data_IF_013817514210
#
_entry.id   IF_013817514210
#
_cell.length_a   1.000
_cell.length_b   1.000
_cell.length_c   1.000
_cell.angle_alpha   90.00
_cell.angle_beta   90.00
_cell.angle_gamma   90.00
#
_symmetry.space_group_name_H-M   'P 1'
#
loop_
_entity.id
_entity.type
_entity.pdbx_description
1 polymer ?
#
# COMPACT_ATOMS: atom_id res chain seq x y z
N UNK A 1 -6.07 9.12 -5.88
CA UNK A 1 -5.07 8.07 -4.86
C UNK A 1 -6.44 7.00 -4.22
N UNK A 2 -6.84 6.04 -5.52
CA UNK A 2 -8.23 5.62 -4.89
C UNK A 2 -8.05 4.63 -3.33
N UNK A 3 -6.63 4.08 -2.93
CA UNK A 3 -6.88 3.23 -1.93
C UNK A 3 -7.32 3.46 -0.63
N UNK A 4 -6.80 5.01 0.00
CA UNK A 4 -7.14 5.42 0.93
C UNK A 4 -8.74 5.85 1.23
N UNK A 5 -9.48 6.10 -0.01
CA UNK A 5 -10.73 7.02 -0.55
C UNK A 5 -11.42 5.43 -0.34
N UNK A 6 -11.00 4.43 -0.80
CA UNK A 6 -12.33 3.30 -1.18
C UNK A 6 -12.10 1.76 -1.07
N UNK A 7 -10.92 1.75 -0.20
CA UNK A 7 -10.45 -0.02 0.19
C UNK A 7 -11.52 -0.41 1.01
N UNK A 8 -11.63 0.43 2.03
CA UNK A 8 -12.82 0.00 3.10
C UNK A 8 -14.36 -0.35 2.68
N UNK A 9 -14.03 -0.49 1.43
CA UNK A 9 -15.27 -0.73 1.42
C UNK A 9 -15.28 -2.22 0.86
N UNK A 10 -14.61 -2.95 0.30
CA UNK A 10 -14.33 -4.11 0.40
C UNK A 10 -14.16 -5.17 1.36
N UNK A 11 -13.03 -4.44 2.49
CA UNK A 11 -13.25 -4.90 3.77
C UNK A 11 -14.97 -5.09 4.75
N UNK A 12 -15.72 -4.02 3.97
CA UNK A 12 -17.11 -3.43 4.78
C UNK A 12 -17.79 -4.53 3.73
N UNK A 13 -17.83 -5.24 2.91
CA UNK A 13 -18.46 -5.80 2.20
C UNK A 13 -19.60 -5.06 1.29
N UNK A 14 -19.37 -3.84 0.62
CA UNK A 14 -19.93 -3.19 0.43
C UNK A 14 -19.14 -2.86 -1.29
N UNK A 15 -19.57 -3.84 -1.93
CA UNK A 15 -18.93 -3.82 -3.36
C UNK A 15 -19.35 -2.83 -4.62
N UNK A 16 -20.65 -2.87 -4.03
CA UNK A 16 -21.00 -2.09 -5.53
C UNK A 16 -20.90 -0.38 -4.72
N UNK A 17 -19.65 0.05 -4.04
CA UNK A 17 -19.84 1.47 -3.65
C UNK A 17 -18.20 0.96 -4.49
N UNK A 18 -17.24 0.11 -3.89
CA UNK A 18 -16.01 -0.36 -5.04
C UNK A 18 -16.34 -0.11 -6.16
N UNK A 19 -16.99 -0.97 -6.43
CA UNK A 19 -16.91 -1.47 -8.47
C UNK A 19 -16.77 -0.21 -8.78
N UNK A 20 -17.36 0.52 -8.75
CA UNK A 20 -17.68 2.16 -9.32
C UNK A 20 -16.37 3.26 -9.50
N UNK A 21 -15.79 3.07 -8.64
CA UNK A 21 -14.30 3.52 -8.30
C UNK A 21 -13.02 2.59 -8.90
N UNK A 22 -13.06 1.54 -8.97
CA UNK A 22 -12.14 0.87 -9.04
C UNK A 22 -12.28 0.48 -10.89
N UNK A 23 -13.53 0.61 -11.56
CA UNK A 23 -13.75 0.20 -12.93
C UNK A 23 -13.08 1.55 -13.93
N UNK A 24 -12.26 2.55 -12.94
CA UNK A 24 -11.39 3.06 -13.60
C UNK A 24 -10.27 2.39 -14.52
N UNK A 25 -9.57 1.56 -13.81
CA UNK A 25 -8.42 0.49 -14.24
C UNK A 25 -8.95 0.59 -15.42
N UNK A 26 -10.10 -0.33 -15.70
CA UNK A 26 -11.01 -1.08 -17.01
C UNK A 26 -10.97 0.16 -18.10
N UNK A 27 -11.11 1.77 -17.64
CA UNK A 27 -11.73 2.46 -17.97
C UNK A 27 -10.78 3.27 -18.93
N UNK A 28 -9.56 3.50 -18.27
CA UNK A 28 -8.56 3.89 -18.88
C UNK A 28 -7.11 3.03 -19.33
N UNK A 29 -7.47 1.28 -19.33
CA UNK A 29 -6.71 0.43 -19.45
C UNK A 29 -5.75 0.86 -20.52
N UNK A 30 -6.34 1.50 -21.44
CA UNK A 30 -5.40 1.51 -23.26
C UNK A 30 -4.85 2.64 -23.02
N UNK A 31 -4.95 3.83 -22.08
CA UNK A 31 -4.27 5.03 -21.84
C UNK A 31 -2.96 4.92 -21.21
N UNK A 32 -3.48 3.80 -20.45
CA UNK A 32 -2.30 3.31 -19.12
C UNK A 32 -1.00 2.35 -19.97
N UNK A 33 -1.62 1.74 -20.93
CA UNK A 33 -0.49 0.77 -22.07
C UNK A 33 -0.18 1.74 -22.66
N UNK A 34 -0.07 2.94 -22.96
CA UNK A 34 0.24 3.65 -24.15
C UNK A 34 1.56 4.46 -23.38
N UNK A 35 1.03 4.82 -22.17
CA UNK A 35 2.05 5.96 -20.99
C UNK A 35 3.09 4.65 -20.75
N UNK A 36 2.82 3.05 -20.66
CA UNK A 36 4.20 2.65 -19.94
C UNK A 36 4.93 1.85 -21.56
N UNK A 37 4.36 2.04 -23.15
CA UNK A 37 5.14 2.07 -24.10
C UNK A 37 6.06 3.18 -24.00
N UNK A 38 4.99 4.42 -24.19
CA UNK A 38 5.85 5.65 -24.83
C UNK A 38 7.52 5.79 -23.28
N UNK A 39 6.95 5.25 -22.37
CA UNK A 39 8.40 5.52 -21.58
C UNK A 39 8.99 4.38 -21.62
N UNK A 40 8.99 3.52 -22.60
CA UNK A 40 9.93 2.16 -22.68
C UNK A 40 9.51 1.06 -22.08
N UNK A 41 8.37 0.48 -21.14
CA UNK A 41 7.62 -0.11 -20.82
C UNK A 41 7.30 -1.22 -21.16
N UNK A 42 6.97 -2.11 -20.66
CA UNK A 42 5.90 -3.26 -20.70
C UNK A 42 4.71 -2.85 -20.30
N UNK A 43 4.19 -3.32 -20.52
CA UNK A 43 2.07 -3.39 -19.38
C UNK A 43 1.47 -2.07 -19.51
N UNK A 44 0.80 -1.50 -18.19
CA UNK A 44 0.21 -1.01 -17.98
C UNK A 44 1.12 0.11 -16.80
N UNK A 45 0.92 1.62 -17.16
CA UNK A 45 1.19 2.49 -16.03
C UNK A 45 0.33 3.22 -15.44
N UNK A 46 0.06 3.20 -14.39
CA UNK A 46 -1.51 3.88 -14.25
C UNK A 46 -0.59 5.30 -13.56
N UNK A 47 -1.90 6.09 -13.87
CA UNK A 47 -1.46 7.82 -13.59
C UNK A 47 -1.83 7.66 -11.89
N UNK A 48 -0.98 8.44 -11.75
CA UNK A 48 -1.74 8.91 -10.23
C UNK A 48 -2.73 9.80 -9.90
N UNK A 49 -3.11 10.59 -10.75
CA UNK A 49 -4.10 11.58 -10.90
C UNK A 49 -4.77 12.05 -12.21
N UNK A 50 -5.66 12.16 -12.69
CA UNK A 50 -6.42 12.03 -14.00
C UNK A 50 -7.39 12.60 -13.79
N UNK A 51 -8.00 13.82 -14.96
CA UNK A 51 -8.59 14.09 -15.43
C UNK A 51 -10.09 13.04 -15.53
N UNK A 52 -11.26 13.51 -15.79
CA UNK A 52 -12.37 12.52 -16.45
C UNK A 52 -12.09 12.01 -17.85
N UNK A 53 -11.23 12.62 -18.88
CA UNK A 53 -11.47 12.00 -20.10
C UNK A 53 -9.68 11.05 -19.78
N UNK A 54 -9.42 10.75 -18.57
CA UNK A 54 -8.15 9.90 -18.08
C UNK A 54 -6.26 10.39 -18.75
N UNK A 55 -6.50 11.77 -19.27
CA UNK A 55 -5.37 12.44 -19.34
C UNK A 55 -4.22 13.00 -17.19
N UNK A 56 -3.49 12.46 -17.61
CA UNK A 56 -2.83 12.81 -15.90
C UNK A 56 -2.80 14.16 -15.98
N UNK A 57 -3.38 14.41 -14.57
CA UNK A 57 -3.41 15.95 -14.34
C UNK A 57 -1.70 16.57 -14.48
N UNK A 58 -1.60 17.52 -14.65
CA UNK A 58 0.04 18.19 -15.26
C UNK A 58 0.59 18.00 -13.20
N UNK A 59 1.68 17.90 -13.39
CA UNK A 59 2.32 17.94 -11.93
C UNK A 59 3.72 17.07 -11.62
N UNK A 60 5.01 17.93 -11.50
CA UNK A 60 6.13 16.73 -11.68
C UNK A 60 6.12 15.54 -11.15
N UNK A 61 5.23 15.45 -9.79
CA UNK A 61 5.30 14.33 -9.14
C UNK A 61 5.09 12.90 -9.48
N UNK A 62 3.39 13.36 -10.71
CA UNK A 62 2.78 12.32 -11.26
C UNK A 62 3.54 11.84 -12.03
N UNK A 63 4.63 12.35 -12.88
CA UNK A 63 5.30 11.29 -14.05
C UNK A 63 6.43 10.18 -13.22
N UNK A 64 6.75 10.66 -12.44
CA UNK A 64 7.78 9.95 -11.52
C UNK A 64 7.46 9.17 -10.25
N UNK A 65 5.85 9.00 -9.93
CA UNK A 65 5.99 8.59 -8.66
C UNK A 65 5.12 6.88 -9.18
N UNK A 66 5.81 5.75 -8.00
CA UNK A 66 5.25 4.52 -8.56
C UNK A 66 4.17 3.87 -7.48
N UNK A 67 4.21 4.54 -6.23
CA UNK A 67 3.65 3.61 -5.47
C UNK A 67 2.44 2.94 -5.11
N UNK A 68 1.44 3.98 -6.43
CA UNK A 68 0.46 3.62 -6.98
C UNK A 68 0.14 2.31 -7.79
N UNK A 69 1.22 1.73 -8.51
CA UNK A 69 1.25 1.10 -9.95
C UNK A 69 0.74 -0.49 -9.50
N UNK A 70 0.97 -0.75 -8.31
CA UNK A 70 0.27 -1.86 -7.98
C UNK A 70 -0.77 -2.15 -7.00
N UNK A 71 -1.80 -1.07 -6.59
CA UNK A 71 -2.87 -0.95 -6.79
C UNK A 71 -4.00 -1.47 -7.23
N UNK A 72 -4.46 -1.59 -8.55
CA UNK A 72 -5.15 -2.58 -9.39
C UNK A 72 -5.16 -4.26 -9.12
N UNK A 73 -3.98 -4.91 -8.85
CA UNK A 73 -3.65 -6.10 -8.08
C UNK A 73 -3.91 -6.17 -6.72
N UNK A 74 -3.66 -5.44 -6.37
CA UNK A 74 -4.23 -5.49 -4.56
C UNK A 74 -6.04 -5.53 -4.54
N UNK A 75 -6.45 -4.40 -5.27
CA UNK A 75 -8.09 -4.43 -5.87
C UNK A 75 -8.76 -5.66 -5.93
N UNK A 76 -7.94 -6.07 -6.92
CA UNK A 76 -8.61 -7.40 -7.48
C UNK A 76 -8.17 -8.70 -6.88
N UNK A 77 -7.41 -8.62 -5.56
CA UNK A 77 -7.23 -9.64 -4.71
C UNK A 77 -8.23 -9.60 -4.28
N UNK A 78 -8.35 -8.61 -3.65
CA UNK A 78 -9.80 -8.41 -2.40
C UNK A 78 -11.21 -8.70 -3.32
N UNK A 79 -11.31 -8.33 -4.67
CA UNK A 79 -12.60 -8.60 -5.42
C UNK A 79 -12.64 -10.36 -5.44
N UNK A 80 -11.27 -10.83 -5.79
CA UNK A 80 -11.57 -12.51 -6.29
C UNK A 80 -11.54 -13.03 -4.94
N UNK A 81 -10.91 -12.64 -3.54
CA UNK A 81 -11.34 -12.91 -2.05
C UNK A 81 -12.94 -12.90 -1.44
N UNK A 82 -13.62 -11.78 -2.15
CA UNK A 82 -15.30 -11.74 -1.37
C UNK A 82 -16.00 -12.88 -2.28
N UNK A 83 -15.33 -12.86 -3.73
CA UNK A 83 -15.94 -13.41 -5.39
C UNK A 83 -14.84 -14.30 -5.85
N UNK A 84 -14.37 -15.39 -5.38
CA UNK A 84 -13.86 -16.66 -6.06
C UNK A 84 -13.91 -17.60 -6.85
N UNK A 85 -14.65 -16.65 -8.11
CA UNK A 85 -14.97 -16.90 -9.35
C UNK A 85 -14.52 -17.12 -10.41
N UNK A 86 -14.53 -17.84 -11.60
CA UNK A 86 -13.41 -17.25 -12.54
C UNK A 86 -13.72 -16.36 -13.04
N UNK A 87 -15.37 -15.83 -12.95
CA UNK A 87 -15.82 -14.53 -14.00
C UNK A 87 -15.20 -13.70 -13.01
N UNK A 88 -14.89 -13.56 -11.61
CA UNK A 88 -13.89 -12.75 -11.19
C UNK A 88 -12.10 -12.22 -11.53
N UNK A 89 -11.35 -13.64 -11.98
CA UNK A 89 -10.57 -13.91 -12.30
C UNK A 89 -10.34 -13.36 -13.67
N UNK A 90 -11.45 -13.90 -14.49
CA UNK A 90 -10.74 -13.16 -16.26
C UNK A 90 -11.29 -11.70 -16.52
N UNK A 91 -12.43 -10.92 -15.20
CA UNK A 91 -13.00 -9.72 -15.20
C UNK A 91 -11.30 -8.92 -15.05
N UNK A 92 -10.77 -9.11 -14.11
CA UNK A 92 -9.33 -8.38 -13.93
C UNK A 92 -7.94 -8.97 -14.39
N UNK A 93 -7.86 -10.39 -15.16
CA UNK A 93 -7.01 -10.75 -15.91
C UNK A 93 -6.16 -9.99 -16.41
N UNK A 94 -6.75 -9.03 -17.59
CA UNK A 94 -5.87 -8.50 -18.29
C UNK A 94 -5.20 -6.77 -17.50
N UNK A 95 -5.78 -6.40 -16.56
CA UNK A 95 -5.01 -5.47 -15.43
C UNK A 95 -4.01 -6.23 -14.87
N UNK A 96 -4.05 -7.39 -14.42
CA UNK A 96 -3.23 -8.02 -13.41
C UNK A 96 -1.96 -7.95 -14.06
N UNK A 97 -1.90 -8.48 -15.31
CA UNK A 97 -1.17 -9.41 -16.16
C UNK A 97 -0.24 -8.09 -17.00
N UNK A 98 -1.17 -7.24 -17.09
CA UNK A 98 -0.57 -5.48 -17.69
C UNK A 98 0.06 -5.20 -16.72
N UNK A 99 -0.31 -4.99 -15.32
CA UNK A 99 -0.09 -4.55 -14.19
C UNK A 99 1.74 -5.21 -13.85
N UNK A 100 1.56 -6.48 -13.97
CA UNK A 100 2.47 -7.33 -13.37
C UNK A 100 3.91 -6.68 -14.38
N UNK A 101 3.48 -7.21 -15.89
CA UNK A 101 4.36 -6.56 -17.08
C UNK A 101 5.03 -5.46 -16.68
N UNK A 102 4.00 -4.35 -16.22
CA UNK A 102 5.04 -3.06 -15.88
C UNK A 102 6.20 -3.09 -15.02
N UNK A 103 5.52 -4.03 -13.75
CA UNK A 103 5.92 -3.94 -12.70
C UNK A 103 7.43 -4.64 -12.79
N UNK A 104 7.51 -5.93 -13.66
CA UNK A 104 8.70 -6.68 -14.36
C UNK A 104 9.52 -5.85 -14.95
N UNK A 105 8.87 -5.22 -15.34
CA UNK A 105 9.66 -4.16 -16.47
C UNK A 105 10.28 -2.98 -16.44
N UNK A 106 9.70 -2.19 -15.18
CA UNK A 106 10.63 -1.29 -14.49
C UNK A 106 11.55 -1.29 -13.57
N UNK A 107 11.58 -2.59 -12.57
CA UNK A 107 12.87 -3.24 -12.24
C UNK A 107 13.81 -3.34 -12.71
N UNK A 108 15.18 -2.16 -12.72
CA UNK A 108 16.33 -2.44 -13.63
C UNK A 108 17.75 -3.64 -12.64
N UNK A 109 17.83 -4.52 -13.36
CA UNK A 109 18.86 -5.32 -13.11
C UNK A 109 20.39 -4.67 -12.93
N UNK A 110 20.51 -4.09 -11.55
CA UNK A 110 21.96 -3.40 -11.18
C UNK A 110 22.93 -4.80 -11.03
N UNK A 111 23.93 -5.28 -12.28
CA UNK A 111 24.57 -5.82 -12.37
C UNK A 111 25.96 -5.78 -11.12
N UNK A 112 26.19 -4.84 -10.49
CA UNK A 112 27.19 -4.41 -9.31
C UNK A 112 26.74 -5.10 -8.56
N UNK A 113 25.19 -4.76 -7.79
CA UNK A 113 24.57 -5.16 -6.65
C UNK A 113 23.67 -6.94 -7.12
N UNK A 114 24.40 -6.85 -8.17
CA UNK A 114 23.35 -8.88 -8.49
C UNK A 114 22.11 -8.40 -8.33
N UNK A 115 21.38 -7.21 -7.77
CA UNK A 115 19.69 -7.62 -7.30
C UNK A 115 19.00 -6.26 -8.89
N UNK A 116 17.38 -6.72 -8.62
CA UNK A 116 16.63 -5.61 -9.81
C UNK A 116 16.72 -4.56 -8.25
N UNK A 117 16.75 -3.43 -9.11
CA UNK A 117 16.50 -2.37 -8.32
C UNK A 117 15.11 -1.66 -8.63
N UNK A 118 14.77 -0.65 -7.87
CA UNK A 118 13.87 0.60 -8.01
C UNK A 118 14.49 1.84 -8.31
N UNK A 119 15.20 2.11 -9.16
CA UNK A 119 15.87 3.28 -9.29
C UNK A 119 15.46 4.60 -9.61
N UNK A 120 16.24 5.73 -9.34
CA UNK A 120 15.35 7.59 -10.33
C UNK A 120 15.40 7.18 -11.60
N UNK A 121 14.44 8.38 -12.36
CA UNK A 121 13.79 8.90 -11.10
C UNK A 121 12.40 8.58 -11.07
N UNK A 122 12.43 8.47 -9.24
CA UNK A 122 12.00 8.21 -8.22
C UNK A 122 10.93 8.67 -7.33
N UNK A 123 9.44 9.07 -7.11
CA UNK A 123 9.06 9.60 -5.93
C UNK A 123 8.12 8.38 -5.15
N UNK A 124 8.37 8.57 -4.15
CA UNK A 124 7.58 7.33 -2.87
C UNK A 124 6.40 7.58 -2.56
N UNK A 125 5.93 7.08 -1.61
CA UNK A 125 4.56 7.47 -1.07
C UNK A 125 5.23 8.07 -0.08
N UNK A 126 6.44 8.49 0.78
CA UNK A 126 6.37 9.67 1.48
C UNK A 126 6.39 10.91 1.13
N UNK A 127 6.38 11.16 -0.52
CA UNK A 127 6.65 12.63 -1.06
C UNK A 127 7.34 13.91 -0.92
N UNK A 128 8.76 13.10 0.17
CA UNK A 128 9.36 14.52 0.93
C UNK A 128 10.97 14.75 0.42
N UNK A 129 11.11 13.31 -0.39
CA UNK A 129 12.91 13.03 -0.63
C UNK A 129 13.39 13.47 -2.54
N UNK A 130 13.95 13.65 -2.20
CA UNK A 130 14.77 14.16 -3.63
C UNK A 130 14.57 12.88 -4.89
N UNK A 131 13.96 12.74 -5.49
CA UNK A 131 12.95 12.19 -6.57
C UNK A 131 14.41 11.79 -7.50
N UNK A 132 15.48 12.55 -7.83
CA UNK A 132 16.45 12.33 -9.17
C UNK A 132 18.09 11.24 -8.21
N UNK A 133 17.74 10.87 -7.13
CA UNK A 133 18.68 9.97 -6.42
C UNK A 133 17.81 8.96 -5.56
N UNK A 134 16.66 9.12 -4.69
CA UNK A 134 16.08 8.13 -4.19
C UNK A 134 15.80 6.83 -5.10
N UNK A 135 16.51 5.59 -4.11
CA UNK A 135 16.18 4.26 -5.21
C UNK A 135 15.82 3.56 -3.58
N UNK A 136 15.29 2.38 -4.26
CA UNK A 136 15.11 0.79 -3.34
C UNK A 136 14.42 1.18 -2.41
N UNK A 137 13.58 1.92 -2.30
CA UNK A 137 12.40 2.65 -0.78
C UNK A 137 11.90 1.04 -0.32
N UNK A 138 11.58 1.18 0.87
CA UNK A 138 10.90 0.04 1.90
C UNK A 138 9.55 -0.26 1.37
N UNK A 139 8.62 0.92 1.46
CA UNK A 139 7.65 0.61 1.13
C UNK A 139 7.13 0.15 -0.67
N UNK A 140 7.56 0.74 -1.79
CA UNK A 140 8.03 0.14 -2.73
C UNK A 140 8.09 -1.49 -3.25
N UNK A 141 8.83 -1.21 -2.52
CA UNK A 141 9.65 -2.77 -2.99
C UNK A 141 9.16 -3.66 -2.25
N UNK A 142 8.28 -3.45 -1.14
CA UNK A 142 7.25 -4.45 -0.41
C UNK A 142 6.55 -5.06 -1.09
N UNK A 143 6.06 -3.69 -1.84
CA UNK A 143 5.02 -4.27 -2.62
C UNK A 143 4.76 -4.13 -4.11
N UNK A 144 6.28 -4.09 -4.52
CA UNK A 144 6.40 -4.71 -5.30
C UNK A 144 6.79 -6.30 -5.60
N UNK A 145 6.86 -6.66 -4.33
CA UNK A 145 7.34 -8.50 -4.25
C UNK A 145 5.44 -8.92 -4.28
N UNK A 146 4.62 -8.22 -3.57
CA UNK A 146 3.06 -8.32 -3.29
C UNK A 146 2.62 -8.39 -4.52
N UNK A 147 3.40 -7.57 -5.57
CA UNK A 147 2.34 -7.64 -7.00
C UNK A 147 2.41 -8.71 -7.83
N UNK A 148 3.82 -8.44 -7.65
CA UNK A 148 4.47 -9.90 -8.77
C UNK A 148 3.89 -11.29 -8.04
N UNK A 149 3.85 -11.66 -6.98
CA UNK A 149 3.68 -12.67 -5.95
C UNK A 149 2.29 -12.76 -6.30
N UNK A 150 1.08 -12.22 -6.23
CA UNK A 150 -0.59 -12.13 -6.41
C UNK A 150 -0.52 -12.38 -8.26
N UNK A 151 0.14 -11.53 -8.83
CA UNK A 151 0.03 -11.78 -10.13
C UNK A 151 0.46 -13.26 -10.95
N UNK A 152 1.16 -13.84 -10.22
CA UNK A 152 1.92 -15.21 -10.36
C UNK A 152 0.79 -16.04 -10.06
N UNK A 153 0.03 -16.00 -8.63
CA UNK A 153 -1.04 -16.63 -8.21
C UNK A 153 -2.48 -16.85 -8.99
N UNK A 154 -2.45 -15.30 -9.62
CA UNK A 154 -3.25 -15.42 -10.22
C UNK A 154 -3.83 -16.64 -11.59
N UNK A 155 -2.00 -15.90 -12.27
CA UNK A 155 -2.02 -16.92 -13.37
C UNK A 155 -2.11 -18.27 -13.01
N UNK A 156 -1.61 -18.98 -12.12
CA UNK A 156 -2.27 -20.47 -11.17
C UNK A 156 -3.67 -20.75 -11.01
N UNK A 157 -4.39 -19.89 -10.34
CA UNK A 157 -6.15 -19.63 -10.08
C UNK A 157 -6.21 -20.12 -11.55
N UNK A 158 -6.05 -19.25 -12.74
CA UNK A 158 -6.26 -19.40 -14.35
C UNK A 158 -6.18 -20.70 -14.75
N UNK A 159 -5.14 -21.58 -14.41
CA UNK A 159 -4.71 -22.96 -14.60
C UNK A 159 -3.40 -22.30 -15.62
N UNK A 160 -3.04 -21.51 -15.77
CA UNK A 160 -1.54 -21.01 -16.59
C UNK A 160 -0.72 -20.96 -15.52
N UNK A 161 0.66 -21.52 -16.44
CA UNK A 161 1.87 -21.36 -15.84
C UNK A 161 2.05 -20.36 -15.14
N UNK A 162 2.96 -20.16 -13.90
CA UNK A 162 3.81 -18.81 -13.33
C UNK A 162 4.67 -18.41 -14.75
N UNK A 163 4.50 -16.99 -14.95
CA UNK A 163 5.56 -16.15 -15.24
C UNK A 163 6.90 -15.99 -14.87
N UNK A 164 7.72 -16.72 -15.57
CA UNK A 164 8.89 -16.54 -14.86
C UNK A 164 9.48 -15.79 -15.04
N UNK A 165 9.32 -14.73 -15.86
CA UNK A 165 10.05 -13.00 -15.68
C UNK A 165 9.71 -12.45 -14.29
N UNK A 166 8.42 -12.67 -14.23
CA UNK A 166 7.75 -11.57 -12.26
C UNK A 166 8.19 -13.04 -11.69
N UNK A 167 8.55 -13.80 -11.54
CA UNK A 167 9.02 -14.54 -10.62
C UNK A 167 10.64 -14.26 -10.10
N UNK A 168 11.49 -14.38 -11.73
CA UNK A 168 13.06 -13.75 -11.71
C UNK A 168 13.01 -12.56 -11.17
N UNK A 169 12.67 -11.06 -11.39
CA UNK A 169 12.13 -10.17 -10.85
C UNK A 169 11.85 -9.92 -9.32
N UNK A 170 10.76 -10.65 -9.13
CA UNK A 170 10.20 -10.58 -7.44
C UNK A 170 11.25 -11.25 -6.54
N UNK A 171 11.96 -12.36 -6.86
CA UNK A 171 12.79 -12.89 -6.21
C UNK A 171 14.22 -11.85 -5.74
N UNK A 172 14.52 -11.58 -6.93
CA UNK A 172 16.23 -10.89 -7.34
C UNK A 172 15.80 -9.01 -6.90
N UNK A 173 14.89 -9.07 -6.18
CA UNK A 173 14.36 -7.47 -6.32
C UNK A 173 15.45 -7.14 -5.15
N UNK A 174 16.20 -5.95 -4.52
CA UNK A 174 17.09 -5.37 -3.90
C UNK A 174 16.15 -5.87 -2.47
N UNK A 175 16.84 -6.14 -1.21
CA UNK A 175 16.26 -6.16 0.01
C UNK A 175 15.77 -4.50 0.66
N UNK A 176 14.91 -5.05 1.31
CA UNK A 176 14.31 -3.78 2.19
C UNK A 176 15.53 -3.28 2.86
N UNK A 177 15.53 -1.70 2.56
CA UNK A 177 16.93 -0.88 3.30
C UNK A 177 16.95 -1.15 5.20
N UNK A 178 18.25 -1.41 5.36
CA UNK A 178 18.34 -1.20 7.01
C UNK A 178 19.28 -0.26 7.38
N UNK A 179 19.11 0.87 8.19
CA UNK A 179 20.11 1.17 8.49
C UNK A 179 20.02 0.88 10.48
N UNK A 180 21.10 1.08 11.39
CA UNK A 180 21.05 0.59 12.59
C UNK A 180 19.93 -0.48 13.50
N UNK A 181 19.55 -1.62 12.67
CA UNK A 181 18.49 -2.44 13.07
C UNK A 181 17.06 -1.65 12.80
N UNK A 182 16.71 -0.63 12.11
CA UNK A 182 15.59 -0.28 11.53
C UNK A 182 15.03 -0.04 10.12
N UNK A 183 14.35 -0.29 9.29
CA UNK A 183 13.78 -0.10 8.06
C UNK A 183 14.23 1.27 7.62
N UNK A 184 14.71 1.86 6.68
CA UNK A 184 15.12 3.55 6.15
C UNK A 184 13.64 3.79 5.01
N UNK A 185 13.42 4.65 4.72
CA UNK A 185 12.64 5.31 3.53
C UNK A 185 13.03 5.02 2.27
N UNK A 186 14.42 4.85 1.98
CA UNK A 186 15.00 4.81 0.33
C UNK A 186 16.49 4.10 1.05
N UNK A 187 17.16 3.58 0.10
CA UNK A 187 18.31 2.69 0.66
C UNK A 187 19.30 4.27 0.38
N UNK A 188 20.17 4.06 1.27
CA UNK A 188 21.54 4.80 1.29
C UNK A 188 20.87 6.69 1.34
N UNK A 189 19.25 6.78 2.25
CA UNK A 189 19.43 7.91 2.92
C UNK A 189 19.91 8.70 3.98
N UNK A 190 20.63 9.97 3.75
CA UNK A 190 20.89 10.71 4.37
C UNK A 190 20.36 10.95 5.40
N UNK A 191 20.94 11.22 6.97
CA UNK A 191 19.91 11.42 8.06
C UNK A 191 18.46 11.76 8.33
N UNK A 192 17.88 10.17 7.69
CA UNK A 192 16.77 10.13 7.53
C UNK A 192 15.70 10.57 8.78
N UNK A 193 16.56 10.20 9.86
CA UNK A 193 15.83 10.00 11.25
C UNK A 193 15.78 11.51 11.73
N UNK A 194 16.54 12.73 11.52
CA UNK A 194 16.48 13.71 11.92
C UNK A 194 15.64 14.81 10.93
N UNK A 195 16.16 14.66 9.77
CA UNK A 195 15.61 15.51 8.34
C UNK A 195 14.38 14.85 7.84
N UNK A 196 14.36 14.05 7.87
CA UNK A 196 12.92 13.77 6.94
C UNK A 196 11.76 12.53 7.74
N UNK A 197 11.55 13.06 8.74
CA UNK A 197 10.66 12.39 9.63
C UNK A 197 9.56 13.14 9.68
N UNK A 198 9.07 13.81 8.56
CA UNK A 198 7.43 14.15 7.92
C UNK A 198 7.00 13.59 6.92
N UNK A 199 5.72 13.73 6.77
CA UNK A 199 5.22 13.85 5.53
C UNK A 199 4.84 12.47 5.94
N UNK A 200 4.77 11.29 5.12
CA UNK A 200 3.94 9.75 5.04
C UNK A 200 5.15 9.20 5.82
N UNK A 201 4.65 8.27 7.08
CA UNK A 201 5.62 7.50 7.04
C UNK A 201 5.73 6.12 6.51
N UNK A 202 5.74 6.18 4.82
CA UNK A 202 5.00 5.07 4.34
C UNK A 202 5.87 3.61 4.46
N UNK A 203 7.35 4.16 5.28
CA UNK A 203 7.92 2.43 5.34
C UNK A 203 7.23 1.84 6.58
N UNK A 204 6.81 1.99 7.22
CA UNK A 204 5.33 1.21 8.58
C UNK A 204 4.18 0.38 7.30
N UNK A 205 4.20 1.23 6.40
CA UNK A 205 3.33 0.64 5.08
C UNK A 205 3.61 -0.53 4.49
N UNK A 206 4.66 -1.07 4.76
CA UNK A 206 5.14 -2.46 4.16
C UNK A 206 4.63 -3.55 4.80
N UNK A 207 4.04 -3.13 6.06
CA UNK A 207 3.64 -4.70 6.71
C UNK A 207 2.19 -4.14 7.13
N UNK A 208 2.02 -2.98 7.45
CA UNK A 208 0.10 -2.18 8.11
C UNK A 208 -0.61 -1.80 6.82
N UNK A 209 0.05 -1.91 5.76
CA UNK A 209 -1.16 -1.45 4.43
C UNK A 209 -0.98 -2.56 3.66
N UNK A 210 0.30 -3.35 3.90
CA UNK A 210 0.86 -4.87 3.38
C UNK A 210 0.69 -5.86 3.41
N UNK A 211 0.88 -7.04 2.76
CA UNK A 211 0.86 -8.36 3.42
C UNK A 211 2.34 -8.26 4.33
N UNK A 212 3.57 -7.52 4.21
CA UNK A 212 4.67 -7.23 4.39
C UNK A 212 5.70 -8.53 4.14
N UNK A 213 5.60 -8.89 2.71
CA UNK A 213 6.12 -9.24 1.86
C UNK A 213 7.75 -8.88 1.62
N UNK A 214 8.64 -9.59 2.28
CA UNK A 214 9.96 -8.97 2.29
C UNK A 214 10.31 -8.47 3.61
N UNK A 215 9.26 -8.31 4.60
CA UNK A 215 9.43 -7.72 6.02
C UNK A 215 9.82 -8.51 7.12
N UNK A 216 11.13 -8.17 7.76
CA UNK A 216 11.31 -9.19 9.05
C UNK A 216 10.26 -8.14 9.82
N UNK A 217 9.37 -9.17 11.02
CA UNK A 217 8.51 -8.26 11.48
C UNK A 217 9.28 -7.92 13.27
N UNK A 218 10.40 -8.26 13.58
CA UNK A 218 11.20 -7.55 14.58
C UNK A 218 11.58 -6.62 14.34
N UNK A 219 12.30 -6.16 13.02
CA UNK A 219 12.73 -4.91 12.37
C UNK A 219 11.77 -4.30 11.89
N UNK A 220 10.48 -4.69 11.95
CA UNK A 220 9.30 -3.76 11.61
C UNK A 220 8.76 -3.01 12.93
N UNK A 221 8.93 -3.68 13.95
CA UNK A 221 8.65 -3.60 15.37
C UNK A 221 9.48 -2.45 16.02
N UNK A 222 11.01 -2.47 15.70
CA UNK A 222 11.79 -1.43 16.23
C UNK A 222 11.95 -0.39 15.10
N UNK A 223 11.31 -0.37 14.12
CA UNK A 223 11.00 0.63 13.48
C UNK A 223 9.83 1.58 13.69
N UNK A 224 8.77 1.08 13.95
CA UNK A 224 7.42 1.13 14.66
C UNK A 224 7.71 2.21 15.78
N UNK A 225 8.53 1.42 16.42
CA UNK A 225 9.04 2.00 18.45
C UNK A 225 9.27 3.62 17.59
N UNK A 226 10.80 3.21 16.82
CA UNK A 226 11.46 4.73 16.61
C UNK A 226 10.34 5.73 15.65
N UNK A 227 9.72 5.48 14.96
CA UNK A 227 8.29 6.32 14.08
C UNK A 227 7.72 6.69 15.08
N UNK A 228 7.13 5.97 16.37
CA UNK A 228 6.44 6.93 17.57
C UNK A 228 7.37 7.55 17.75
N UNK A 229 8.23 7.56 18.00
CA UNK A 229 9.19 8.68 19.05
C UNK A 229 9.45 9.73 18.22
N UNK A 230 9.99 9.35 17.05
CA UNK A 230 11.20 10.86 16.16
C UNK A 230 9.93 11.51 14.52
N UNK A 231 8.50 10.79 15.07
CA UNK A 231 8.44 11.34 13.44
C UNK A 231 7.46 12.15 14.40
N UNK A 232 7.67 13.54 13.39
CA UNK A 232 6.78 14.44 13.48
C UNK A 232 5.07 14.86 13.21
N UNK A 233 4.44 14.01 13.92
CA UNK A 233 2.75 13.81 13.70
C UNK A 233 1.83 14.97 13.64
N UNK A 234 2.88 16.80 13.87
CA UNK A 234 2.34 17.54 13.35
C UNK A 234 2.11 17.73 11.92
N UNK A 235 3.06 16.96 11.06
CA UNK A 235 3.59 17.77 9.57
C UNK A 235 3.05 15.97 9.19
N UNK A 236 2.08 15.01 8.89
CA UNK A 236 1.70 14.20 8.45
C UNK A 236 0.15 14.24 8.21
N UNK A 237 0.06 13.18 7.41
CA UNK A 237 -1.48 13.31 7.16
C UNK A 237 -2.40 12.59 7.57
N UNK A 238 -3.68 12.35 8.37
CA UNK A 238 -4.94 11.84 8.79
C UNK A 238 -4.72 10.69 8.52
N UNK A 239 -4.41 10.31 6.91
CA UNK A 239 -4.84 8.67 6.53
C UNK A 239 -3.41 7.90 7.50
N UNK A 240 -2.34 8.80 7.74
CA UNK A 240 -1.38 7.87 8.74
C UNK A 240 -1.22 6.92 9.79
N UNK A 241 -2.23 7.75 10.31
CA UNK A 241 -2.80 6.76 11.88
C UNK A 241 -3.30 5.94 11.52
N UNK A 242 -3.97 5.93 10.92
CA UNK A 242 -4.42 4.31 10.35
C UNK A 242 -3.55 3.37 9.80
N UNK A 243 -2.57 4.09 9.08
CA UNK A 243 -1.73 2.62 8.60
C UNK A 243 -0.35 2.45 9.87
N UNK A 244 -0.17 3.50 10.89
CA UNK A 244 0.31 2.90 11.98
C UNK A 244 -0.11 2.02 13.26
N UNK A 245 -2.12 2.46 12.96
CA UNK A 245 -2.42 1.21 13.75
C UNK A 245 -2.50 -0.12 13.21
N UNK A 246 -2.70 0.07 12.25
CA UNK A 246 -2.52 -1.66 11.05
C UNK A 246 -0.94 -2.24 11.41
N UNK A 247 -0.21 -1.31 11.36
CA UNK A 247 1.59 -1.66 11.83
C UNK A 247 1.39 -2.60 13.11
N UNK A 248 0.85 -1.37 14.00
CA UNK A 248 0.73 -2.11 15.08
C UNK A 248 0.27 -3.12 16.01
N UNK A 249 -1.06 -3.55 15.07
CA UNK A 249 -1.56 -4.50 15.46
C UNK A 249 -0.80 -6.04 14.50
N UNK A 250 -0.35 -6.15 13.44
CA UNK A 250 0.60 -6.19 12.63
C UNK A 250 1.68 -7.12 13.22
N UNK A 251 2.47 -6.38 14.24
CA UNK A 251 3.66 -6.30 15.28
C UNK A 251 2.74 -7.14 16.77
N UNK A 252 2.01 -7.17 16.91
CA UNK A 252 1.29 -7.62 18.04
C UNK A 252 1.45 -6.51 19.18
N UNK A 253 1.04 -5.49 18.80
CA UNK A 253 0.79 -4.66 19.63
C UNK A 253 -0.44 -3.77 19.68
N UNK A 254 -1.57 -4.23 20.08
CA UNK A 254 -3.15 -4.25 19.64
C UNK A 254 -3.26 -2.60 20.64
N UNK A 255 -2.70 -2.39 21.71
CA UNK A 255 -2.87 -1.14 22.56
C UNK A 255 -2.15 -0.17 21.81
N UNK A 256 -1.03 -0.32 21.26
CA UNK A 256 -0.45 1.00 20.17
C UNK A 256 -1.44 0.89 19.16
N UNK A 257 -2.18 -0.06 18.58
CA UNK A 257 -3.03 0.25 17.32
C UNK A 257 -3.91 1.07 18.08
N UNK A 258 -4.60 0.97 18.98
CA UNK A 258 -5.56 1.95 19.16
C UNK A 258 -5.25 2.98 20.06
N UNK A 259 -4.42 3.46 20.10
CA UNK A 259 -3.70 4.70 20.56
C UNK A 259 -3.31 5.44 19.13
N UNK A 260 -3.20 4.88 18.41
CA UNK A 260 -2.82 5.53 17.04
C UNK A 260 -4.30 6.15 16.66
N UNK A 261 -5.62 5.21 16.98
CA UNK A 261 -6.79 5.17 15.89
C UNK A 261 -7.26 6.37 17.12
N UNK A 262 -6.69 6.84 17.91
CA UNK A 262 -7.17 7.68 18.95
C UNK A 262 -6.20 8.96 19.49
N UNK A 263 -5.45 8.81 18.38
CA UNK A 263 -4.15 10.04 18.49
C UNK A 263 -4.38 11.79 18.32
N UNK A 264 -4.01 12.14 19.08
CA UNK A 264 -4.80 13.98 19.51
C UNK A 264 -4.08 14.92 18.41
N UNK A 265 -3.37 14.41 17.13
CA UNK A 265 -2.94 14.90 16.31
C UNK A 265 -4.56 16.10 15.81
N UNK A 266 -3.80 16.76 15.32
CA UNK A 266 -4.98 18.24 14.86
C UNK A 266 -5.37 17.73 13.18
N UNK A 267 -4.60 16.84 12.68
CA UNK A 267 -4.52 15.98 11.35
C UNK A 267 -5.11 14.71 11.75
N UNK A 268 -5.38 14.35 12.46
CA UNK A 268 -6.25 13.14 12.65
C UNK A 268 -7.50 13.45 13.67
N UNK A 269 -8.41 14.48 12.96
CA UNK A 269 -9.56 14.89 13.87
C UNK A 269 -11.04 14.52 13.14
N UNK A 270 -11.80 14.36 13.56
CA UNK A 270 -13.02 14.90 12.83
C UNK A 270 -14.62 15.29 13.88
N UNK A 271 -14.85 15.95 13.15
CA UNK A 271 -16.36 16.70 13.48
C UNK A 271 -17.10 15.59 13.79
N UNK A 272 -18.23 16.16 14.57
CA UNK A 272 -19.75 16.18 15.16
C UNK A 272 -20.20 14.53 13.57
N UNK A 273 -20.16 15.22 12.33
CA UNK A 273 -20.68 14.31 11.47
C UNK A 273 -20.12 13.53 10.56
N UNK A 274 -18.94 13.28 11.30
CA UNK A 274 -18.18 12.57 11.19
C UNK A 274 -16.87 12.60 9.94
N UNK A 275 -16.49 13.53 9.55
CA UNK A 275 -15.49 14.30 8.44
C UNK A 275 -14.77 14.66 9.36
N UNK A 276 -13.30 14.10 8.67
CA UNK A 276 -12.44 14.34 8.57
C UNK A 276 -12.04 16.21 8.97
N UNK A 277 -11.31 16.41 9.48
CA UNK A 277 -10.95 17.93 9.79
C UNK A 277 -9.46 18.23 9.11
N UNK A 278 -8.23 17.46 9.18
CA UNK A 278 -7.07 17.27 8.93
C UNK A 278 -6.76 17.49 7.45
N UNK A 279 -5.89 18.42 7.06
CA UNK A 279 -6.09 18.64 5.54
C UNK A 279 -7.05 19.75 5.06
N UNK A 280 -7.20 19.11 3.54
CA UNK A 280 -7.76 20.16 2.77
C UNK A 280 -9.40 19.23 3.44
N UNK A 281 -10.68 20.09 4.02
CA UNK A 281 -11.71 19.73 4.27
C UNK A 281 -12.88 19.43 3.42
N UNK A 282 -13.08 18.69 3.28
CA UNK A 282 -13.17 17.16 4.15
C UNK A 282 -12.22 16.71 3.45
N UNK A 283 -11.14 16.19 4.23
CA UNK A 283 -10.06 15.25 3.57
C UNK A 283 -10.43 13.58 4.08
N UNK A 284 -11.08 13.01 2.91
CA UNK A 284 -12.15 11.69 3.05
C UNK A 284 -10.62 10.29 3.03
N UNK A 285 -9.42 10.33 2.98
CA UNK A 285 -8.33 9.80 2.73
C UNK A 285 -8.10 9.15 4.76
N UNK A 286 -8.72 10.33 5.47
CA UNK A 286 -8.98 9.62 6.94
C UNK A 286 -9.77 8.97 7.08
N UNK A 287 -11.58 8.95 6.62
CA UNK A 287 -12.43 8.31 6.89
C UNK A 287 -11.99 7.11 6.22
N UNK A 288 -11.29 6.73 5.15
CA UNK A 288 -11.80 6.07 4.45
C UNK A 288 -10.59 4.57 5.19
N UNK A 289 -9.15 5.36 5.20
CA UNK A 289 -8.17 4.97 6.34
C UNK A 289 -8.75 4.12 7.58
N UNK A 290 -9.39 4.92 8.42
CA UNK A 290 -10.01 4.00 9.85
C UNK A 290 -10.64 3.57 9.92
N UNK A 291 -11.97 3.60 8.67
CA UNK A 291 -12.73 2.18 8.58
C UNK A 291 -12.02 1.24 8.03
N UNK A 292 -10.95 1.36 7.03
CA UNK A 292 -10.26 0.07 7.03
C UNK A 292 -9.24 -0.46 7.65
N UNK A 293 -8.80 0.64 8.48
CA UNK A 293 -8.07 0.03 9.58
C UNK A 293 -8.85 -0.69 10.75
N UNK A 294 -9.96 -0.38 11.26
CA UNK A 294 -11.16 -1.22 12.28
C UNK A 294 -11.56 -2.09 11.48
N UNK A 295 -11.46 -2.48 10.10
CA UNK A 295 -12.34 -3.62 9.68
C UNK A 295 -11.11 -4.84 9.53
N UNK A 296 -9.69 -4.01 9.53
CA UNK A 296 -8.87 -4.98 9.24
C UNK A 296 -8.27 -5.49 11.01
N UNK A 297 -8.60 -4.59 12.20
CA UNK A 297 -8.37 -4.93 13.26
C UNK A 297 -9.39 -6.00 14.19
N UNK A 298 -10.67 -6.05 13.41
CA UNK A 298 -12.05 -6.66 13.79
C UNK A 298 -11.99 -8.26 12.84
N UNK A 299 -11.58 -7.64 11.28
CA UNK A 299 -11.73 -9.21 10.53
C UNK A 299 -10.28 -10.21 10.40
N UNK A 300 -9.32 -9.51 10.55
CA UNK A 300 -8.00 -9.81 10.92
C UNK A 300 -7.40 -9.66 9.55
N UNK A 301 -6.41 -10.12 9.11
CA UNK A 301 -5.37 -9.84 7.69
C UNK A 301 -4.91 -11.59 7.68
N UNK A 302 -4.30 -12.42 6.43
CA UNK A 302 -3.71 -13.09 6.48
C UNK A 302 -2.47 -13.60 7.34
N UNK A 303 -2.80 -14.48 7.99
CA UNK A 303 -1.65 -15.05 9.44
C UNK A 303 -1.90 -14.40 10.57
N UNK A 304 -2.98 -13.74 10.55
CA UNK A 304 -3.62 -13.16 11.97
C UNK A 304 -3.74 -14.09 12.75
N UNK A 305 -3.48 -14.15 14.45
CA UNK A 305 -3.98 -15.41 15.46
C UNK A 305 -5.51 -15.73 15.51
N UNK A 306 -5.76 -17.40 15.62
CA UNK A 306 -6.77 -17.06 15.61
C UNK A 306 -7.71 -17.10 16.54
N UNK A 307 -8.02 -15.50 17.01
CA UNK A 307 -9.08 -15.01 17.34
C UNK A 307 -9.83 -14.08 17.20
N UNK A 308 -10.89 -13.64 17.96
CA UNK A 308 -11.88 -13.04 16.99
C UNK A 308 -11.18 -11.29 17.74
N UNK A 309 -11.72 -10.50 16.74
CA UNK A 309 -10.80 -8.76 16.81
C UNK A 309 -9.79 -9.09 17.45
N UNK A 310 -8.63 -9.83 16.00
CA UNK A 310 -6.87 -9.85 16.20
C UNK A 310 -6.52 -8.75 16.54
N UNK A 311 -6.65 -7.99 15.92
CA UNK A 311 -5.80 -6.14 16.33
C UNK A 311 -6.44 -5.39 17.21
N UNK A 312 -7.16 -5.76 18.15
CA UNK A 312 -7.90 -5.63 19.35
C UNK A 312 -6.93 -6.35 20.51
N UNK A 313 -6.59 -5.05 21.63
CA UNK A 313 -6.62 -5.54 23.11
C UNK A 313 -7.29 -6.46 23.50
N UNK A 314 -6.71 -7.82 24.10
CA UNK A 314 -7.92 -8.61 25.28
C UNK A 314 -7.25 -8.25 26.30
N UNK A 315 -7.44 -7.36 26.94
CA UNK A 315 -7.41 -6.25 28.52
C UNK A 315 -8.38 -6.49 29.24
N UNK A 316 -9.39 -6.76 28.66
CA UNK A 316 -11.05 -6.53 29.27
C UNK A 316 -12.28 -4.95 29.03
N UNK A 317 -11.05 -4.03 28.28
CA UNK A 317 -11.22 -2.77 28.06
C UNK A 317 -12.51 -2.45 26.75
N UNK A 318 -12.32 -3.74 26.09
CA UNK A 318 -12.99 -3.48 24.71
C UNK A 318 -13.45 -5.02 24.45
N UNK A 319 -14.97 -4.91 24.06
CA UNK A 319 -15.89 -5.48 24.00
C UNK A 319 -16.24 -5.69 22.56
N UNK A 320 -15.57 -6.08 21.42
CA UNK A 320 -15.74 -6.16 19.57
C UNK A 320 -16.52 -7.00 19.57
N UNK A 321 -17.61 -6.57 18.80
CA UNK A 321 -18.81 -7.14 17.97
C UNK A 321 -18.14 -6.69 16.69
N UNK A 322 -18.89 -7.82 15.48
CA UNK A 322 -18.71 -7.43 14.13
C UNK A 322 -19.11 -8.30 13.37
N UNK A 323 -20.14 -7.52 12.08
CA UNK A 323 -20.77 -8.82 11.13
C UNK A 323 -19.91 -8.84 9.67
N UNK A 324 -20.44 -9.59 8.97
CA UNK A 324 -20.01 -9.00 7.46
C UNK A 324 -18.79 -8.23 7.46
N UNK A 325 -17.46 -8.26 8.33
CA UNK A 325 -16.42 -7.94 7.53
C UNK A 325 -15.32 -9.16 6.93
N UNK A 326 -14.62 -9.12 6.06
CA UNK A 326 -13.69 -9.57 5.14
C UNK A 326 -12.54 -9.20 5.47
N UNK A 327 -11.66 -10.09 5.99
CA UNK A 327 -10.34 -9.98 6.12
C UNK A 327 -9.25 -9.47 5.14
N UNK A 328 -8.74 -8.99 6.06
CA UNK A 328 -7.46 -8.01 4.97
C UNK A 328 -6.32 -9.02 4.61
N UNK A 329 -5.39 -8.57 3.47
CA UNK A 329 -4.37 -9.21 2.93
C UNK A 329 -2.88 -9.11 4.04
#
# INVERSE_FOLDING_TARGET
MIWWHAAQWATWNRWKELDGSVGIYKKFFAQAKELAKVQGYKGARWPKCTGLDGSEWPFWNHAVMIWQQPHPIFFAEMDYRAHPTKATLEKWRPIVEATADFLASYAFFDAKKGTYVLGPPLNLVSENTDWKITQDPTFELSYWRTGLRLANQWRERLGQPINPDWEKVMKGLSPLPVQDGVYVTYEGIPEMWTKWTYEHPGLVGALGMLPGDGVDKATMRRTLDKVSNEWQFERVWGWDFPMLAMCAAKVDEPERAIDMLLHPSPNFQFDERGLATGGPFPYFPSNGALLYAVGQMAAGWDGAPPKLAPGFPDNGQWNVRFENLTPTL
#
